data_IF_390872412386
#
_entry.id   IF_390872412386
#
_cell.length_a   1.000
_cell.length_b   1.000
_cell.length_c   1.000
_cell.angle_alpha   90.00
_cell.angle_beta   90.00
_cell.angle_gamma   90.00
#
_symmetry.space_group_name_H-M   'P 1'
#
loop_
_entity.id
_entity.type
_entity.pdbx_description
1 polymer ?
#
# COMPACT_ATOMS: atom_id res chain seq x y z
N UNK A 1 -25.14 28.10 8.32
CA UNK A 1 -24.56 26.72 8.81
C UNK A 1 -24.05 26.45 10.45
N UNK A 2 -24.02 25.52 11.33
CA UNK A 2 -23.84 25.35 12.36
C UNK A 2 -22.59 25.56 12.98
N UNK A 3 -22.52 26.03 13.53
CA UNK A 3 -20.20 26.73 13.43
C UNK A 3 -20.06 25.35 13.97
N UNK A 4 -20.63 24.43 14.46
CA UNK A 4 -19.69 22.73 14.50
C UNK A 4 -19.62 22.41 12.77
N UNK A 5 -20.38 22.55 12.07
CA UNK A 5 -20.03 22.24 10.82
C UNK A 5 -18.67 23.05 10.49
N UNK A 6 -18.80 23.92 10.31
CA UNK A 6 -17.41 24.71 10.20
C UNK A 6 -16.18 24.30 10.60
N UNK A 7 -16.45 24.03 12.16
CA UNK A 7 -15.08 23.33 12.62
C UNK A 7 -14.66 21.94 12.26
N UNK A 8 -15.74 21.40 11.98
CA UNK A 8 -15.51 20.11 11.38
C UNK A 8 -14.75 20.35 9.75
N UNK A 9 -15.55 21.27 9.04
CA UNK A 9 -14.67 21.20 7.31
C UNK A 9 -13.31 21.46 7.92
N UNK A 10 -12.86 23.15 8.37
CA UNK A 10 -11.72 22.82 9.18
C UNK A 10 -10.75 21.69 9.50
N UNK A 11 -11.35 20.98 10.25
CA UNK A 11 -10.52 20.13 11.15
C UNK A 11 -10.36 18.57 9.65
N UNK A 12 -11.37 18.67 8.89
CA UNK A 12 -11.07 17.84 7.77
C UNK A 12 -9.71 18.45 6.56
N UNK A 13 -9.23 20.27 6.58
CA UNK A 13 -9.12 20.91 5.62
C UNK A 13 -7.34 20.53 6.56
N UNK A 14 -7.39 20.56 7.74
CA UNK A 14 -6.15 20.42 8.57
C UNK A 14 -5.81 18.98 8.74
N UNK A 15 -6.51 17.63 7.99
CA UNK A 15 -6.54 16.24 8.32
C UNK A 15 -6.65 15.71 9.68
N UNK A 16 -6.78 16.57 10.43
CA UNK A 16 -7.84 16.09 12.01
C UNK A 16 -9.04 15.46 11.40
N UNK A 17 -8.57 14.20 11.20
CA UNK A 17 -10.24 13.38 11.42
C UNK A 17 -10.91 12.74 12.87
N UNK A 18 -9.87 13.02 13.69
CA UNK A 18 -10.30 12.97 14.55
C UNK A 18 -11.37 13.65 15.39
N UNK A 19 -11.03 14.80 15.10
CA UNK A 19 -11.64 16.23 15.62
C UNK A 19 -12.84 16.41 14.63
N UNK A 20 -12.74 16.17 13.39
CA UNK A 20 -13.65 16.48 12.48
C UNK A 20 -15.08 15.75 12.50
N UNK A 21 -14.86 14.10 12.92
CA UNK A 21 -15.39 13.00 13.40
C UNK A 21 -16.33 13.72 14.64
N UNK A 22 -16.08 14.47 15.77
CA UNK A 22 -17.00 14.68 16.79
C UNK A 22 -17.81 16.09 16.35
N UNK A 23 -16.87 17.18 15.59
CA UNK A 23 -17.61 18.70 15.43
C UNK A 23 -18.93 17.85 14.36
N UNK A 24 -18.57 17.11 13.36
CA UNK A 24 -19.88 16.71 12.59
C UNK A 24 -20.95 15.53 13.02
N UNK A 25 -20.45 14.95 14.05
CA UNK A 25 -21.30 14.15 15.18
C UNK A 25 -22.37 15.03 15.90
N UNK A 26 -21.24 16.20 16.51
CA UNK A 26 -22.51 17.38 16.81
C UNK A 26 -23.54 18.32 16.29
N UNK A 27 -22.90 18.17 14.76
CA UNK A 27 -23.75 19.10 14.47
C UNK A 27 -25.13 18.24 13.53
N UNK A 28 -24.57 16.71 13.92
CA UNK A 28 -26.09 15.89 12.98
C UNK A 28 -26.37 15.72 14.48
N UNK A 29 -26.57 16.08 15.39
CA UNK A 29 -27.47 16.27 16.83
C UNK A 29 -28.80 17.17 16.46
N UNK A 30 -27.99 18.51 15.79
CA UNK A 30 -28.79 19.21 15.39
C UNK A 30 -29.67 19.04 14.36
N UNK A 31 -29.29 18.73 13.13
CA UNK A 31 -29.95 18.17 11.86
C UNK A 31 -29.25 17.47 10.83
N UNK A 32 -30.01 16.54 10.53
CA UNK A 32 -29.59 15.22 9.75
C UNK A 32 -29.39 15.50 8.10
N UNK A 33 -28.36 16.76 8.00
CA UNK A 33 -27.99 16.79 6.46
C UNK A 33 -27.32 15.75 5.93
N UNK A 34 -27.56 15.51 4.59
CA UNK A 34 -26.84 14.90 4.04
C UNK A 34 -25.62 15.32 3.32
N UNK A 35 -25.15 16.25 3.20
CA UNK A 35 -23.92 16.61 3.24
C UNK A 35 -22.71 16.99 4.39
N UNK A 36 -23.22 16.81 5.58
CA UNK A 36 -22.64 16.76 6.65
C UNK A 36 -22.41 15.15 7.35
N UNK A 37 -23.38 14.22 6.54
CA UNK A 37 -22.85 12.64 6.50
C UNK A 37 -21.70 12.51 5.74
N UNK A 38 -21.97 12.90 4.58
CA UNK A 38 -20.88 12.45 3.45
C UNK A 38 -19.48 13.45 3.83
N UNK A 39 -19.49 14.20 4.26
CA UNK A 39 -17.94 15.20 5.42
C UNK A 39 -17.29 13.99 6.39
N UNK A 40 -18.52 13.57 6.96
CA UNK A 40 -17.75 12.59 8.28
C UNK A 40 -17.80 11.68 8.23
N UNK A 41 -18.38 10.79 6.78
CA UNK A 41 -18.06 9.90 6.27
C UNK A 41 -16.69 9.44 5.66
N UNK A 42 -16.24 10.93 4.64
CA UNK A 42 -14.54 11.39 4.63
C UNK A 42 -14.22 10.91 5.46
N UNK A 43 -14.30 11.21 6.85
CA UNK A 43 -13.10 11.30 7.57
C UNK A 43 -13.16 10.07 8.54
N UNK A 44 -14.47 9.32 8.27
CA UNK A 44 -14.31 7.62 8.85
C UNK A 44 -13.31 6.92 8.03
N UNK A 45 -13.93 7.13 6.61
CA UNK A 45 -13.01 6.44 5.97
C UNK A 45 -11.19 6.84 5.62
N UNK A 46 -10.79 8.04 6.12
CA UNK A 46 -9.74 8.20 6.22
C UNK A 46 -9.19 8.01 7.32
N UNK A 47 -9.85 7.33 8.34
CA UNK A 47 -9.44 6.78 9.88
C UNK A 47 -9.22 5.48 9.69
N UNK A 48 -9.67 4.76 8.51
CA UNK A 48 -9.61 3.16 8.26
C UNK A 48 -11.35 2.55 9.02
N UNK A 49 -11.95 3.50 9.31
CA UNK A 49 -13.51 2.97 9.93
C UNK A 49 -14.21 2.75 8.78
N UNK A 50 -14.07 2.00 8.32
CA UNK A 50 -14.90 1.62 6.73
C UNK A 50 -16.47 1.50 6.84
N UNK A 51 -16.48 0.29 7.49
CA UNK A 51 -18.10 0.51 8.27
C UNK A 51 -18.89 1.69 8.73
N UNK A 52 -18.28 2.44 9.45
CA UNK A 52 -18.98 3.79 9.74
C UNK A 52 -19.15 4.65 8.69
N UNK A 53 -17.60 4.98 7.64
CA UNK A 53 -18.01 5.54 6.63
C UNK A 53 -19.10 5.11 5.82
N UNK A 54 -19.34 3.84 5.68
CA UNK A 54 -20.68 3.14 4.79
C UNK A 54 -22.13 3.71 5.36
N UNK A 55 -22.09 3.43 6.63
CA UNK A 55 -23.09 3.61 7.20
C UNK A 55 -23.43 5.33 6.71
N UNK A 56 -22.88 5.77 7.23
CA UNK A 56 -23.02 7.66 6.55
C UNK A 56 -23.44 8.05 5.15
N UNK A 57 -22.68 7.16 4.05
CA UNK A 57 -22.93 7.22 2.98
C UNK A 57 -24.16 6.54 2.83
N UNK A 58 -24.95 5.78 3.46
CA UNK A 58 -25.69 5.04 2.97
C UNK A 58 -27.00 6.07 3.38
N UNK A 59 -27.20 6.20 4.47
CA UNK A 59 -27.90 7.35 5.26
C UNK A 59 -28.02 8.60 4.48
N UNK A 60 -26.69 9.26 3.98
CA UNK A 60 -26.67 10.51 3.08
C UNK A 60 -27.39 10.18 1.87
N UNK A 61 -27.66 8.77 1.04
CA UNK A 61 -28.06 8.66 0.11
C UNK A 61 -29.83 8.58 -0.02
N UNK A 62 -30.02 7.92 1.18
CA UNK A 62 -31.91 7.86 1.73
C UNK A 62 -32.19 9.16 2.10
N UNK A 63 -31.95 10.01 2.68
CA UNK A 63 -31.95 11.34 2.65
C UNK A 63 -32.30 12.18 1.41
N UNK A 64 -31.12 12.25 0.36
CA UNK A 64 -30.89 12.89 -0.66
C UNK A 64 -32.18 12.27 -1.62
N UNK A 65 -32.34 10.82 -1.69
CA UNK A 65 -33.39 10.44 -2.70
C UNK A 65 -34.75 11.27 -2.20
N UNK A 66 -35.10 10.70 -0.91
CA UNK A 66 -36.49 11.33 0.20
C UNK A 66 -36.70 12.63 0.12
N UNK A 67 -35.48 13.47 -0.53
CA UNK A 67 -35.58 14.94 -0.82
C UNK A 67 -35.64 15.67 -2.17
N UNK A 68 -35.28 14.24 -3.30
CA UNK A 68 -35.09 14.63 -4.78
C UNK A 68 -34.46 15.37 -4.99
N UNK A 69 -32.84 15.40 -3.94
CA UNK A 69 -31.63 16.45 -5.12
C UNK A 69 -30.84 15.47 -5.49
N UNK A 70 -30.76 15.23 -6.97
CA UNK A 70 -30.39 14.50 -7.59
C UNK A 70 -28.48 14.64 -7.29
N UNK A 71 -28.16 15.80 -7.18
CA UNK A 71 -26.59 16.00 -7.08
C UNK A 71 -25.82 15.54 -5.77
N UNK A 72 -27.46 15.60 -4.36
CA UNK A 72 -26.47 15.40 -3.54
C UNK A 72 -26.72 13.24 -3.88
N UNK A 73 -27.95 12.70 -4.10
CA UNK A 73 -27.80 11.43 -4.75
C UNK A 73 -26.55 10.77 -5.74
N UNK A 74 -26.17 11.49 -6.31
CA UNK A 74 -24.64 11.37 -6.89
C UNK A 74 -23.79 11.01 -5.74
N UNK A 75 -23.36 12.23 -5.48
CA UNK A 75 -22.41 12.54 -4.47
C UNK A 75 -22.38 11.29 -3.30
N UNK A 76 -23.60 11.32 -2.86
CA UNK A 76 -23.73 9.94 -2.36
C UNK A 76 -23.35 8.38 -2.50
N UNK A 77 -23.82 8.22 -4.10
CA UNK A 77 -23.42 6.81 -4.61
C UNK A 77 -21.77 6.85 -4.66
N UNK A 78 -21.48 8.54 -4.85
CA UNK A 78 -19.93 8.23 -5.60
C UNK A 78 -19.10 8.21 -3.96
N UNK A 79 -19.90 8.67 -3.00
CA UNK A 79 -18.73 8.10 -1.70
C UNK A 79 -19.15 6.64 -0.74
N UNK A 80 -20.16 6.25 -1.59
CA UNK A 80 -20.68 4.59 -0.86
C UNK A 80 -19.63 4.05 -2.39
N UNK A 81 -18.99 4.41 -3.39
CA UNK A 81 -18.17 3.33 -3.98
C UNK A 81 -16.92 3.77 -3.73
N UNK A 82 -16.28 4.59 -3.11
CA UNK A 82 -14.94 5.14 -2.62
C UNK A 82 -14.77 3.84 -1.10
N UNK A 83 -16.07 3.65 -0.72
CA UNK A 83 -15.78 3.36 1.08
C UNK A 83 -16.17 1.70 0.75
N UNK A 84 -17.01 1.21 -0.61
CA UNK A 84 -17.07 -0.47 -0.77
C UNK A 84 -15.44 -0.32 -0.94
N UNK A 85 -14.78 0.28 -2.13
CA UNK A 85 -13.31 -0.03 -2.31
C UNK A 85 -12.35 -0.20 -1.37
N UNK A 86 -12.57 0.58 -0.26
CA UNK A 86 -11.28 0.62 1.05
C UNK A 86 -11.77 -0.93 1.33
N UNK A 87 -13.14 -0.75 1.93
CA UNK A 87 -13.52 -2.38 2.15
C UNK A 87 -13.03 -4.08 1.16
N UNK A 88 -12.54 -3.56 -0.03
CA UNK A 88 -12.59 -4.38 -0.69
C UNK A 88 -13.58 -4.99 -1.64
N UNK A 89 -14.62 -4.18 -1.64
CA UNK A 89 -15.46 -5.23 -2.40
C UNK A 89 -15.59 -4.11 -3.46
N UNK A 90 -14.88 -4.77 -4.61
CA UNK A 90 -14.77 -4.07 -6.22
C UNK A 90 -16.15 -4.41 -6.58
N UNK A 91 -16.83 -5.15 -6.89
CA UNK A 91 -17.71 -5.33 -7.71
C UNK A 91 -18.91 -4.15 -7.26
N UNK A 92 -19.18 -4.22 -5.68
CA UNK A 92 -20.29 -3.49 -5.14
C UNK A 92 -19.66 -2.19 -5.52
N UNK A 93 -18.47 -1.33 -5.24
CA UNK A 93 -18.08 -0.11 -5.72
C UNK A 93 -18.30 0.61 -7.46
N UNK A 94 -17.75 -0.76 -7.99
CA UNK A 94 -18.18 -0.58 -9.41
C UNK A 94 -19.67 0.00 -9.88
N UNK A 95 -20.46 -1.03 -9.83
CA UNK A 95 -21.86 -0.64 -9.42
C UNK A 95 -22.03 0.81 -9.13
N UNK A 96 -22.36 1.02 -7.49
CA UNK A 96 -22.11 2.32 -7.13
C UNK A 96 -21.58 3.32 -8.28
N UNK A 97 -20.53 3.15 -8.56
CA UNK A 97 -20.15 4.16 -9.67
C UNK A 97 -20.78 4.67 -10.78
N UNK A 98 -21.54 3.35 -11.19
CA UNK A 98 -22.22 3.47 -12.69
C UNK A 98 -23.61 4.29 -12.29
N UNK A 99 -24.09 3.64 -10.98
CA UNK A 99 -25.61 4.48 -10.22
C UNK A 99 -24.85 6.09 -10.47
N UNK A 100 -23.44 6.74 -9.79
CA UNK A 100 -23.26 7.63 -9.96
C UNK A 100 -23.35 8.56 -11.32
N UNK A 101 -22.71 7.52 -11.83
CA UNK A 101 -22.72 8.23 -13.43
C UNK A 101 -23.64 8.63 -14.21
N UNK A 102 -25.07 7.83 -13.47
CA UNK A 102 -26.86 8.06 -14.16
C UNK A 102 -26.93 8.53 -13.40
N UNK A 103 -26.97 9.08 -12.51
CA UNK A 103 -26.94 10.91 -11.58
C UNK A 103 -26.30 12.10 -12.21
N UNK A 104 -25.24 11.66 -11.99
CA UNK A 104 -24.56 13.12 -12.28
C UNK A 104 -22.71 12.53 -13.25
N UNK A 105 -22.91 12.43 -14.47
CA UNK A 105 -21.91 12.48 -15.23
C UNK A 105 -20.51 12.89 -14.91
N UNK A 106 -20.91 14.02 -14.77
CA UNK A 106 -19.89 15.03 -14.61
C UNK A 106 -18.96 15.20 -13.26
N UNK A 107 -19.50 14.47 -12.33
CA UNK A 107 -18.30 14.57 -11.55
C UNK A 107 -17.07 14.01 -11.41
N UNK A 108 -16.66 14.97 -10.56
CA UNK A 108 -15.15 15.50 -10.82
C UNK A 108 -14.69 13.96 -9.98
N UNK A 109 -13.22 13.44 -10.76
CA UNK A 109 -13.02 12.35 -10.20
C UNK A 109 -13.68 10.91 -10.38
N UNK A 110 -14.95 10.84 -11.26
CA UNK A 110 -15.83 9.50 -11.44
C UNK A 110 -14.38 8.90 -12.57
N UNK A 111 -14.30 9.38 -13.92
CA UNK A 111 -13.73 8.27 -14.70
C UNK A 111 -12.81 7.71 -14.04
N UNK A 112 -11.47 8.64 -13.06
CA UNK A 112 -10.75 8.17 -12.81
C UNK A 112 -11.20 6.95 -11.50
N UNK A 113 -11.89 7.21 -10.54
CA UNK A 113 -12.38 5.97 -9.90
C UNK A 113 -12.91 4.94 -10.30
N UNK A 114 -13.94 4.62 -11.16
CA UNK A 114 -14.10 3.81 -12.25
C UNK A 114 -13.43 2.78 -13.29
N UNK A 115 -12.23 3.63 -13.50
CA UNK A 115 -10.82 2.70 -14.39
C UNK A 115 -10.22 1.96 -13.09
N UNK A 116 -9.74 2.72 -11.45
CA UNK A 116 -9.39 2.17 -10.90
C UNK A 116 -9.90 0.83 -10.29
N UNK A 117 -11.23 0.68 -10.28
CA UNK A 117 -12.43 0.03 -9.45
C UNK A 117 -12.16 -1.09 -10.92
N UNK A 118 -12.55 -0.51 -11.74
CA UNK A 118 -12.16 -1.68 -13.11
C UNK A 118 -10.60 -2.63 -13.26
N UNK A 119 -9.77 -1.65 -12.86
CA UNK A 119 -8.18 -2.66 -12.62
C UNK A 119 -8.18 -3.50 -11.32
N UNK A 120 -8.57 -2.78 -10.00
CA UNK A 120 -8.77 -3.66 -9.20
C UNK A 120 -9.49 -4.48 -8.83
N UNK A 121 -10.85 -5.01 -9.50
CA UNK A 121 -11.60 -5.59 -9.92
C UNK A 121 -11.13 -6.88 -10.47
N UNK A 122 -10.11 -6.77 -11.86
CA UNK A 122 -9.97 -7.50 -12.51
C UNK A 122 -8.61 -8.47 -11.62
N UNK A 123 -8.16 -7.42 -11.01
CA UNK A 123 -6.68 -8.02 -10.42
C UNK A 123 -6.65 -9.02 -9.21
N UNK A 124 -8.47 -8.58 -8.73
CA UNK A 124 -8.56 -9.53 -7.56
C UNK A 124 -9.60 -10.80 -8.45
N UNK A 125 -9.46 -11.43 -9.31
CA UNK A 125 -10.08 -12.77 -10.05
C UNK A 125 -11.43 -12.49 -10.65
N UNK A 126 -11.48 -10.84 -11.00
CA UNK A 126 -12.75 -10.52 -11.76
C UNK A 126 -14.28 -11.36 -11.21
N UNK A 127 -14.79 -11.87 -12.28
CA UNK A 127 -15.94 -12.04 -12.19
C UNK A 127 -16.39 -13.71 -11.11
N UNK A 128 -15.63 -14.23 -10.98
CA UNK A 128 -15.09 -15.23 -10.24
C UNK A 128 -14.91 -15.11 -9.04
N UNK A 129 -14.46 -14.28 -8.49
CA UNK A 129 -13.98 -13.85 -7.17
C UNK A 129 -15.28 -13.15 -6.48
N UNK A 130 -15.54 -14.08 -4.69
CA UNK A 130 -16.18 -13.50 -3.81
C UNK A 130 -16.42 -11.66 -3.63
N UNK A 131 -15.34 -11.58 -3.42
CA UNK A 131 -14.99 -9.97 -3.07
C UNK A 131 -15.59 -9.19 -4.09
N UNK A 132 -16.07 -9.52 -5.59
CA UNK A 132 -16.13 -8.82 -6.68
C UNK A 132 -17.83 -9.25 -7.05
N UNK A 133 -18.36 -10.37 -6.06
CA UNK A 133 -20.39 -10.43 -5.88
C UNK A 133 -21.28 -9.12 -6.27
N UNK A 134 -21.86 -8.44 -6.56
CA UNK A 134 -22.94 -7.73 -6.13
C UNK A 134 -23.38 -8.05 -5.41
N UNK A 135 -24.16 -7.44 -4.62
CA UNK A 135 -24.47 -7.95 -3.26
C UNK A 135 -25.41 -7.09 -2.58
N UNK A 136 -25.40 -5.50 -3.26
CA UNK A 136 -26.24 -4.56 -2.63
C UNK A 136 -27.08 -4.02 -3.73
N UNK A 137 -27.96 -3.49 -3.11
CA UNK A 137 -28.97 -2.57 -4.11
C UNK A 137 -28.92 -1.01 -3.73
N UNK A 138 -29.48 -0.64 -5.31
CA UNK A 138 -29.37 0.78 -5.25
C UNK A 138 -29.24 1.93 -4.42
N UNK A 139 -30.85 1.55 -3.80
CA UNK A 139 -31.24 2.17 -2.75
C UNK A 139 -31.64 1.17 -1.34
N UNK A 140 -30.47 1.12 -0.27
CA UNK A 140 -29.90 0.68 0.92
C UNK A 140 -31.54 0.81 1.42
N UNK A 141 -32.16 -0.55 1.94
CA UNK A 141 -33.19 -0.94 2.43
C UNK A 141 -33.22 -0.68 4.02
N UNK A 142 -33.71 -0.10 4.95
CA UNK A 142 -33.78 -0.14 6.49
C UNK A 142 -32.39 0.31 6.93
N UNK A 143 -32.03 1.34 6.37
CA UNK A 143 -30.86 2.03 7.40
C UNK A 143 -30.80 2.25 8.35
N UNK A 144 -31.74 2.19 9.10
CA UNK A 144 -31.99 1.81 10.81
C UNK A 144 -31.99 0.94 11.75
N UNK A 145 -32.05 -0.31 10.93
CA UNK A 145 -31.27 -1.42 11.73
C UNK A 145 -29.81 -1.82 12.43
N UNK A 146 -29.26 -0.99 10.70
CA UNK A 146 -27.92 -1.18 10.74
C UNK A 146 -27.57 0.31 12.08
N UNK A 147 -28.16 0.74 12.53
CA UNK A 147 -28.09 1.95 13.53
C UNK A 147 -28.20 1.26 14.87
N UNK A 148 -28.88 0.16 15.16
CA UNK A 148 -28.72 -0.98 16.31
C UNK A 148 -27.44 -1.23 16.71
N UNK A 149 -26.78 -1.64 15.81
CA UNK A 149 -25.41 -3.10 15.60
C UNK A 149 -24.62 -2.07 15.66
N UNK A 150 -24.34 -1.39 14.99
CA UNK A 150 -23.00 -0.13 15.18
C UNK A 150 -23.21 1.21 16.09
N UNK A 151 -24.60 1.04 16.81
CA UNK A 151 -24.38 1.81 18.05
C UNK A 151 -24.34 1.20 19.30
N UNK A 152 -24.17 -0.13 19.12
CA UNK A 152 -24.10 -0.82 20.18
C UNK A 152 -22.27 -1.13 20.16
N UNK A 153 -21.81 -1.68 18.90
CA UNK A 153 -20.40 -1.71 18.58
C UNK A 153 -19.64 -0.13 19.44
N UNK A 154 -20.12 0.81 19.11
CA UNK A 154 -19.84 2.34 19.46
C UNK A 154 -19.61 2.07 21.08
N UNK A 155 -20.99 2.30 21.80
CA UNK A 155 -21.39 1.92 23.06
C UNK A 155 -20.06 0.69 23.53
N UNK A 156 -20.02 -0.55 23.21
CA UNK A 156 -18.81 -1.49 23.51
C UNK A 156 -17.27 -0.68 23.32
N UNK A 157 -16.91 0.07 22.22
CA UNK A 157 -15.61 0.94 22.47
C UNK A 157 -15.68 1.75 23.00
N UNK A 158 -16.64 2.43 23.60
CA UNK A 158 -16.49 3.93 24.46
C UNK A 158 -16.50 3.18 25.94
N UNK A 159 -17.46 1.91 26.20
CA UNK A 159 -17.00 1.22 27.79
C UNK A 159 -15.68 0.28 27.94
N UNK A 160 -14.98 0.25 26.76
CA UNK A 160 -13.84 0.08 27.21
C UNK A 160 -12.79 0.93 26.96
N UNK A 161 -12.68 2.35 26.56
CA UNK A 161 -11.88 3.47 26.48
C UNK A 161 -12.02 4.07 27.98
N UNK A 162 -13.33 4.34 28.31
CA UNK A 162 -13.80 4.60 29.82
C UNK A 162 -13.44 3.86 31.11
N UNK A 163 -13.59 1.84 30.80
CA UNK A 163 -12.41 1.25 32.30
C UNK A 163 -11.19 1.22 31.67
N UNK A 164 -10.54 1.94 30.74
CA UNK A 164 -8.87 2.37 30.53
C UNK A 164 -8.86 3.31 31.16
N UNK A 165 -9.76 4.35 31.32
CA UNK A 165 -9.46 5.59 32.20
C UNK A 165 -9.87 5.57 33.46
N UNK A 166 -11.33 4.70 34.37
CA UNK A 166 -10.88 4.80 35.33
C UNK A 166 -9.91 4.44 35.84
N UNK A 167 -8.96 3.25 35.28
CA UNK A 167 -7.87 2.63 36.28
C UNK A 167 -6.95 3.45 36.45
N UNK A 168 -6.55 4.93 35.82
CA UNK A 168 -6.04 5.80 35.21
C UNK A 168 -5.99 7.07 36.79
N UNK A 169 -6.78 6.96 37.26
CA UNK A 169 -7.34 7.91 38.26
C UNK A 169 -6.47 7.51 39.69
N UNK A 170 -5.58 7.62 40.35
CA UNK A 170 -4.95 7.63 41.32
C UNK A 170 -3.31 8.24 40.77
N UNK A 171 -2.57 9.15 40.34
CA UNK A 171 -1.23 9.38 39.92
C UNK A 171 -1.51 11.20 39.60
N UNK A 172 -1.33 11.82 40.34
CA UNK A 172 -1.31 13.39 39.82
C UNK A 172 0.10 14.07 39.39
N UNK A 173 0.10 14.91 38.43
CA UNK A 173 0.46 16.02 37.97
C UNK A 173 1.79 15.83 37.75
N UNK A 174 1.97 15.94 36.02
CA UNK A 174 3.22 16.87 35.57
C UNK A 174 2.99 17.43 34.45
N UNK A 175 3.50 19.02 34.64
CA UNK A 175 2.93 19.65 33.19
C UNK A 175 3.67 19.50 31.90
N UNK A 176 2.83 19.35 31.17
CA UNK A 176 3.06 19.73 29.55
C UNK A 176 4.73 20.09 29.15
N UNK A 177 5.44 19.20 28.29
CA UNK A 177 6.49 19.51 27.91
C UNK A 177 6.26 17.73 26.84
N UNK A 178 6.84 18.76 25.63
CA UNK A 178 6.55 17.39 24.56
C UNK A 178 7.92 17.11 24.21
N UNK A 179 8.27 15.89 24.30
CA UNK A 179 9.78 14.94 23.96
C UNK A 179 9.41 13.92 22.60
N UNK A 180 10.34 14.06 21.83
CA UNK A 180 10.74 13.46 20.78
C UNK A 180 10.57 12.20 20.36
N UNK A 181 10.28 12.12 19.48
CA UNK A 181 9.82 10.67 18.44
C UNK A 181 10.98 9.58 18.57
N UNK A 182 10.71 8.60 19.35
CA UNK A 182 11.73 7.20 18.98
C UNK A 182 10.61 5.92 18.91
N UNK A 183 9.54 6.39 17.72
CA UNK A 183 8.62 5.15 17.30
C UNK A 183 9.49 3.98 16.84
N UNK A 184 9.28 2.93 17.61
CA UNK A 184 10.72 1.63 17.12
C UNK A 184 9.83 1.28 15.96
N UNK A 185 10.83 1.25 15.02
CA UNK A 185 10.38 0.76 13.65
C UNK A 185 10.49 -0.86 13.02
N UNK A 186 9.77 -1.23 12.22
CA UNK A 186 9.98 -3.05 12.09
C UNK A 186 9.85 -2.82 10.36
N UNK A 187 10.43 -3.70 9.27
CA UNK A 187 10.47 -3.91 7.95
C UNK A 187 11.01 -5.46 7.80
N UNK A 188 10.52 -5.86 6.47
CA UNK A 188 10.76 -7.20 6.37
C UNK A 188 11.33 -7.15 4.87
N UNK A 189 12.13 -8.02 4.68
CA UNK A 189 12.15 -8.70 3.06
C UNK A 189 12.58 -9.95 2.72
N UNK A 190 12.60 -10.43 1.45
CA UNK A 190 12.87 -11.68 1.64
C UNK A 190 13.83 -11.75 0.19
N UNK A 191 14.21 -13.04 0.29
CA UNK A 191 14.55 -13.67 -1.02
C UNK A 191 14.40 -14.99 -1.78
N UNK A 192 14.79 -15.65 -2.53
CA UNK A 192 14.27 -17.09 -2.87
C UNK A 192 14.64 -17.88 -1.55
N UNK A 193 15.27 -17.86 -1.07
CA UNK A 193 16.17 -19.21 0.23
C UNK A 193 15.23 -18.27 1.14
N UNK A 194 15.49 -17.36 1.95
CA UNK A 194 15.13 -16.21 3.62
C UNK A 194 14.29 -15.44 3.24
N UNK A 195 13.53 -15.30 4.41
CA UNK A 195 13.01 -13.94 4.88
C UNK A 195 13.90 -13.48 6.25
N UNK A 196 13.94 -11.74 6.31
CA UNK A 196 14.67 -11.25 6.98
C UNK A 196 14.02 -10.37 7.53
N UNK A 197 13.58 -10.07 8.73
CA UNK A 197 13.01 -9.48 9.63
C UNK A 197 14.45 -8.14 10.09
N UNK A 198 13.81 -7.17 10.23
CA UNK A 198 14.26 -6.22 10.94
C UNK A 198 13.86 -4.99 11.95
N UNK A 199 14.29 -4.87 13.10
CA UNK A 199 13.52 -4.27 13.88
C UNK A 199 14.75 -3.22 14.45
N UNK A 200 14.30 -1.62 14.19
CA UNK A 200 15.03 -0.75 14.45
C UNK A 200 14.81 -0.09 15.97
N UNK A 201 15.59 -0.51 16.62
CA UNK A 201 15.61 0.30 17.97
C UNK A 201 17.06 0.32 19.07
N UNK A 202 16.97 1.31 19.07
CA UNK A 202 18.18 1.75 19.62
C UNK A 202 18.71 1.54 21.47
N UNK A 203 19.89 1.31 21.65
CA UNK A 203 20.00 0.67 22.91
C UNK A 203 20.06 -0.16 23.31
N UNK A 204 19.86 -1.27 22.50
CA UNK A 204 19.26 -3.02 22.80
C UNK A 204 20.88 -3.53 23.22
N UNK A 205 20.84 -4.16 24.58
CA UNK A 205 21.55 -4.94 25.16
C UNK A 205 21.19 -6.40 24.34
N UNK A 206 22.47 -7.03 23.97
CA UNK A 206 22.37 -8.18 23.44
C UNK A 206 22.06 -9.34 24.16
N UNK A 207 22.50 -9.23 25.94
CA UNK A 207 22.49 -10.37 26.64
C UNK A 207 20.80 -10.15 27.12
N UNK A 208 20.01 -9.22 26.90
CA UNK A 208 18.75 -9.11 27.66
C UNK A 208 17.37 -9.43 26.46
N UNK A 209 18.02 -9.54 24.83
CA UNK A 209 17.04 -9.88 23.82
C UNK A 209 16.55 -10.96 24.03
N UNK A 210 15.78 -11.82 23.87
CA UNK A 210 15.37 -13.16 24.07
C UNK A 210 14.23 -13.43 22.33
N UNK A 211 15.47 -13.96 21.42
CA UNK A 211 14.45 -14.48 19.92
C UNK A 211 13.97 -16.01 20.44
N UNK A 212 12.47 -16.33 19.86
CA UNK A 212 12.28 -17.79 19.93
C UNK A 212 11.68 -18.16 18.66
N UNK A 213 12.44 -18.63 17.79
CA UNK A 213 12.50 -19.07 15.96
C UNK A 213 11.53 -20.48 16.63
N UNK A 214 10.01 -20.67 16.07
CA UNK A 214 9.31 -21.93 16.14
C UNK A 214 9.51 -22.21 14.17
N UNK A 215 8.67 -23.26 14.24
CA UNK A 215 8.52 -23.80 12.58
C UNK A 215 7.78 -22.95 11.74
N UNK A 216 6.93 -22.04 12.59
CA UNK A 216 5.90 -21.13 12.27
C UNK A 216 5.44 -20.09 13.08
N UNK A 217 6.11 -19.96 13.84
CA UNK A 217 6.74 -18.42 14.53
C UNK A 217 7.28 -17.68 15.37
N UNK A 218 7.58 -16.74 15.27
CA UNK A 218 8.87 -16.07 15.30
C UNK A 218 8.50 -14.93 17.00
N UNK A 219 8.94 -14.99 18.19
CA UNK A 219 8.66 -14.16 19.20
C UNK A 219 10.05 -13.28 19.52
N UNK A 220 9.98 -11.93 19.55
CA UNK A 220 11.30 -11.30 19.79
C UNK A 220 10.77 -10.25 21.09
N UNK A 221 11.55 -10.42 22.59
CA UNK A 221 11.15 -9.59 23.24
C UNK A 221 12.70 -9.56 23.71
N UNK A 222 12.76 -7.51 23.86
CA UNK A 222 13.79 -6.83 24.44
C UNK A 222 12.99 -5.60 25.66
N UNK A 223 14.14 -5.39 26.52
CA UNK A 223 14.02 -4.27 27.45
C UNK A 223 13.83 -3.24 26.39
N UNK A 224 12.98 -2.24 26.36
CA UNK A 224 12.53 -1.03 25.73
C UNK A 224 13.81 0.46 26.84
N UNK A 225 14.67 1.05 25.90
CA UNK A 225 15.07 2.05 26.56
C UNK A 225 14.36 3.74 26.89
N UNK A 226 13.17 3.38 26.73
CA UNK A 226 12.18 4.54 26.78
C UNK A 226 11.67 4.98 27.85
N UNK A 227 11.07 3.40 28.22
CA UNK A 227 10.18 2.98 29.64
C UNK A 227 10.15 1.87 29.78
N UNK A 228 10.90 1.55 31.55
CA UNK A 228 10.90 0.34 32.14
C UNK A 228 10.36 -0.86 31.56
N UNK A 229 9.65 -1.10 30.70
CA UNK A 229 8.96 -2.25 30.14
C UNK A 229 9.64 -3.21 29.10
N UNK A 230 9.29 -3.91 29.44
CA UNK A 230 9.46 -5.16 28.26
C UNK A 230 8.69 -5.04 26.82
N UNK A 231 9.32 -4.62 25.52
CA UNK A 231 8.60 -4.56 24.77
C UNK A 231 9.03 -6.17 23.54
N UNK A 232 7.81 -6.84 23.60
CA UNK A 232 7.45 -8.21 23.16
C UNK A 232 6.75 -8.07 21.40
N UNK A 233 7.34 -8.42 20.33
CA UNK A 233 6.89 -8.89 19.36
C UNK A 233 6.71 -10.29 18.80
N UNK A 234 5.37 -10.44 18.01
CA UNK A 234 4.84 -11.99 17.75
C UNK A 234 4.39 -11.79 16.62
N UNK A 235 5.07 -13.26 15.71
CA UNK A 235 4.61 -12.94 14.75
C UNK A 235 3.97 -14.79 14.94
N UNK A 236 2.66 -15.26 14.49
CA UNK A 236 2.10 -16.11 14.71
C UNK A 236 0.77 -16.12 14.24
N UNK A 237 0.54 -17.35 12.82
CA UNK A 237 1.25 -18.17 12.39
C UNK A 237 2.49 -16.86 11.23
N UNK A 238 3.07 -17.78 10.83
CA UNK A 238 4.49 -17.08 9.91
C UNK A 238 3.49 -17.91 8.84
N UNK A 239 3.92 -16.64 7.34
CA UNK A 239 2.93 -17.26 6.15
C UNK A 239 3.19 -18.85 5.72
N UNK A 240 4.59 -19.13 5.76
CA UNK A 240 4.78 -20.56 5.75
C UNK A 240 5.97 -21.18 6.63
N UNK A 241 6.18 -22.52 6.56
CA UNK A 241 7.19 -23.11 7.76
C UNK A 241 8.52 -22.60 7.51
N UNK A 242 9.40 -22.60 8.47
CA UNK A 242 10.62 -22.08 8.39
C UNK A 242 11.58 -23.37 8.97
N UNK A 243 12.71 -23.18 8.19
CA UNK A 243 13.84 -23.86 8.82
C UNK A 243 14.54 -23.71 10.38
N UNK A 244 14.40 -23.92 11.41
CA UNK A 244 14.45 -23.38 12.50
C UNK A 244 16.43 -23.35 12.85
N UNK A 245 16.54 -24.80 12.28
CA UNK A 245 18.56 -24.68 12.36
C UNK A 245 19.20 -24.22 11.42
N UNK A 246 18.40 -23.52 10.54
CA UNK A 246 19.23 -22.75 9.54
C UNK A 246 18.95 -21.01 9.54
N UNK A 247 18.11 -20.64 10.72
CA UNK A 247 17.37 -19.59 10.64
C UNK A 247 18.47 -19.01 11.74
N UNK A 248 19.06 -17.58 11.69
CA UNK A 248 19.59 -17.09 12.15
C UNK A 248 19.28 -15.37 12.82
N UNK A 249 19.82 -14.99 13.95
CA UNK A 249 19.47 -13.67 14.68
C UNK A 249 21.04 -12.93 15.32
N UNK A 250 21.21 -11.59 14.58
CA UNK A 250 22.07 -10.73 15.26
C UNK A 250 21.47 -9.76 15.84
N UNK A 251 21.65 -8.74 17.24
CA UNK A 251 21.64 -8.30 17.78
C UNK A 251 22.63 -6.94 17.47
N UNK A 252 22.55 -5.74 17.35
CA UNK A 252 23.47 -4.85 17.04
C UNK A 252 22.62 -3.58 17.81
N UNK A 253 23.36 -2.72 18.43
CA UNK A 253 23.19 -1.39 18.77
C UNK A 253 21.76 -0.44 18.85
N UNK A 254 22.02 -0.91 17.32
CA UNK A 254 21.09 0.02 16.72
C UNK A 254 19.74 -0.92 16.10
N UNK A 255 19.70 -2.03 15.61
CA UNK A 255 18.84 -3.02 15.18
C UNK A 255 18.97 -4.42 16.19
N UNK A 256 17.42 -5.27 15.46
CA UNK A 256 17.54 -6.74 15.42
C UNK A 256 17.11 -7.02 13.98
N UNK A 257 18.41 -7.94 13.66
CA UNK A 257 18.02 -8.38 12.56
C UNK A 257 18.00 -10.26 12.34
N UNK A 258 16.74 -10.43 12.02
CA UNK A 258 16.50 -11.89 11.74
C UNK A 258 16.38 -12.64 10.53
N UNK A 259 17.43 -13.80 10.65
CA UNK A 259 16.98 -14.26 8.84
C UNK A 259 16.43 -15.71 9.36
N UNK A 260 15.35 -16.19 8.57
CA UNK A 260 14.41 -17.09 8.55
C UNK A 260 14.59 -17.73 7.48
N UNK A 261 15.10 -19.19 7.59
CA UNK A 261 15.54 -19.84 6.41
C UNK A 261 13.57 -20.78 5.78
N UNK A 262 13.79 -20.30 4.77
CA UNK A 262 12.29 -21.35 4.01
C UNK A 262 12.25 -22.25 4.02
N UNK A 263 11.91 -23.37 4.36
CA UNK A 263 11.45 -24.60 4.45
C UNK A 263 11.68 -24.76 2.69
N UNK A 264 10.63 -24.09 1.90
CA UNK A 264 10.36 -24.63 0.61
C UNK A 264 11.40 -23.27 -0.24
N UNK A 265 12.18 -23.65 -0.55
CA UNK A 265 13.16 -22.57 -1.39
C UNK A 265 12.30 -22.33 -2.37
N UNK A 266 12.09 -20.71 -3.25
CA UNK A 266 11.49 -20.43 -4.22
C UNK A 266 10.16 -19.84 -4.08
N UNK A 267 9.40 -20.23 -2.41
CA UNK A 267 8.18 -19.76 -2.34
C UNK A 267 8.26 -18.07 -2.10
N UNK A 268 7.26 -17.31 -2.51
CA UNK A 268 7.33 -16.19 -2.11
C UNK A 268 6.16 -15.41 -1.12
N UNK A 269 6.58 -15.03 -0.03
CA UNK A 269 5.72 -14.82 0.38
C UNK A 269 4.88 -13.12 0.54
N UNK A 270 3.64 -13.65 0.29
CA UNK A 270 2.72 -12.09 0.13
C UNK A 270 2.76 -11.41 1.24
N UNK A 271 2.61 -11.72 2.66
CA UNK A 271 2.81 -11.20 3.64
C UNK A 271 3.55 -12.01 4.66
N UNK A 272 3.86 -11.35 5.98
CA UNK A 272 4.92 -12.16 7.18
C UNK A 272 4.33 -13.18 7.83
N UNK A 273 2.98 -12.62 8.15
CA UNK A 273 2.21 -13.05 8.77
C UNK A 273 0.75 -14.12 7.88
N UNK A 274 0.73 -15.21 8.16
CA UNK A 274 -0.35 -15.97 7.75
C UNK A 274 -1.87 -15.33 8.29
N UNK A 275 -2.55 -15.15 7.40
CA UNK A 275 -4.09 -14.37 7.71
C UNK A 275 -4.71 -15.96 7.11
N UNK A 276 -5.42 -16.46 7.98
CA UNK A 276 -6.42 -17.57 7.61
C UNK A 276 -7.79 -16.71 7.63
N UNK A 277 -8.81 -17.07 6.17
CA UNK A 277 -10.43 -16.57 7.43
C UNK A 277 -10.26 -18.17 7.86
N UNK A 278 -10.45 -17.78 9.05
CA UNK A 278 -11.28 -19.48 10.18
C UNK A 278 -12.31 -19.92 10.06
N UNK A 279 -12.82 -21.31 9.78
CA UNK A 279 -12.26 -22.31 9.82
C UNK A 279 -12.83 -23.96 9.10
N UNK A 280 -12.43 -24.80 8.49
CA UNK A 280 -12.55 -26.21 8.32
C UNK A 280 -11.47 -27.24 8.05
N UNK A 281 -10.99 -27.67 9.22
CA UNK A 281 -10.37 -28.91 8.72
C UNK A 281 -8.61 -29.12 8.36
N UNK A 282 -8.37 -29.54 9.88
CA UNK A 282 -7.33 -30.32 9.85
C UNK A 282 -7.20 -31.72 8.61
N UNK A 283 -6.53 -32.23 8.23
CA UNK A 283 -6.06 -33.62 7.31
C UNK A 283 -6.33 -33.35 5.03
N UNK A 284 -4.82 -33.24 5.06
CA UNK A 284 -4.84 -34.20 4.05
C UNK A 284 -3.39 -33.94 3.58
N UNK A 285 -2.65 -34.73 3.38
CA UNK A 285 -1.33 -34.89 3.32
C UNK A 285 -1.15 -35.93 1.85
N UNK A 286 -0.57 -34.92 0.71
CA UNK A 286 0.37 -35.84 0.15
C UNK A 286 -0.12 -36.19 -1.60
N UNK A 287 0.51 -36.40 -2.62
CA UNK A 287 1.56 -35.84 -3.82
C UNK A 287 0.65 -35.78 -4.95
N UNK A 288 0.81 -35.43 -6.01
CA UNK A 288 1.79 -35.75 -7.19
C UNK A 288 2.05 -34.50 -8.50
N UNK A 289 3.01 -34.90 -8.73
CA UNK A 289 3.99 -34.51 -10.04
C UNK A 289 3.37 -35.05 -11.43
N UNK A 290 2.78 -34.05 -12.26
CA UNK A 290 2.64 -34.02 -13.73
C UNK A 290 2.96 -33.38 -14.48
N UNK A 291 4.57 -33.67 -15.41
CA UNK A 291 4.47 -32.97 -16.56
C UNK A 291 3.93 -33.38 -17.23
N UNK A 292 3.37 -32.00 -18.38
CA UNK A 292 3.05 -32.19 -19.74
C UNK A 292 3.08 -30.77 -20.10
N UNK A 293 3.72 -30.74 -21.01
CA UNK A 293 4.42 -29.46 -21.79
C UNK A 293 3.17 -29.60 -22.97
N UNK A 294 3.19 -28.00 -23.68
CA UNK A 294 2.64 -27.68 -25.11
C UNK A 294 1.38 -27.15 -24.70
N UNK A 295 1.53 -25.36 -24.87
CA UNK A 295 0.36 -24.35 -25.34
C UNK A 295 0.80 -22.96 -24.75
N UNK A 296 1.58 -22.63 -25.36
CA UNK A 296 1.73 -21.09 -24.62
C UNK A 296 0.19 -20.29 -24.97
N UNK A 297 0.45 -19.20 -23.80
CA UNK A 297 0.11 -17.96 -23.42
C UNK A 297 0.74 -16.95 -22.39
N UNK A 298 1.74 -15.90 -22.84
CA UNK A 298 2.57 -15.17 -22.19
C UNK A 298 1.31 -14.06 -21.78
N UNK A 299 1.42 -14.03 -20.40
CA UNK A 299 0.70 -12.32 -19.20
C UNK A 299 1.77 -12.47 -18.23
N UNK A 300 2.44 -10.98 -19.13
CA UNK A 300 3.24 -10.37 -18.42
C UNK A 300 3.29 -9.89 -17.03
N UNK A 301 3.32 -10.00 -16.23
CA UNK A 301 3.39 -9.25 -14.95
C UNK A 301 4.37 -8.01 -14.77
N UNK A 302 3.93 -6.81 -14.01
CA UNK A 302 4.93 -5.35 -14.42
C UNK A 302 5.30 -5.25 -12.70
N UNK A 303 6.07 -5.25 -12.26
CA UNK A 303 6.18 -4.58 -10.73
C UNK A 303 5.56 -3.10 -10.51
N UNK A 304 5.23 -2.74 -9.42
CA UNK A 304 5.00 -1.69 -8.84
C UNK A 304 6.02 -0.43 -8.85
N UNK A 305 5.33 0.68 -10.03
CA UNK A 305 5.88 1.95 -10.28
C UNK A 305 6.05 2.90 -9.15
N UNK A 306 7.31 2.98 -8.77
CA UNK A 306 6.99 4.18 -7.11
C UNK A 306 7.37 5.78 -7.43
N UNK A 307 6.72 6.55 -7.06
CA UNK A 307 6.75 8.12 -7.97
C UNK A 307 8.06 8.45 -7.23
N UNK A 308 8.74 8.68 -8.41
CA UNK A 308 9.98 9.86 -8.49
C UNK A 308 10.05 11.24 -8.80
N UNK A 309 10.55 11.96 -7.61
CA UNK A 309 9.84 13.67 -8.03
C UNK A 309 11.00 14.10 -9.05
N UNK A 310 11.15 13.60 -10.25
CA UNK A 310 11.29 13.82 -11.64
C UNK A 310 10.82 14.48 -12.27
N UNK A 311 11.04 15.52 -12.78
CA UNK A 311 10.10 16.31 -13.98
C UNK A 311 9.79 15.88 -15.11
N UNK A 312 10.74 15.10 -15.30
CA UNK A 312 10.08 13.86 -16.34
C UNK A 312 10.09 12.39 -15.78
N UNK A 313 8.60 12.06 -16.46
CA UNK A 313 8.85 10.35 -15.47
C UNK A 313 9.32 9.05 -15.49
N UNK A 314 9.30 8.31 -14.97
CA UNK A 314 9.71 6.70 -15.18
C UNK A 314 10.31 6.61 -16.17
N UNK A 315 11.38 6.38 -16.93
CA UNK A 315 12.04 6.32 -18.20
C UNK A 315 11.61 4.51 -17.93
N UNK A 316 10.80 4.16 -19.01
CA UNK A 316 10.01 2.85 -19.22
C UNK A 316 11.18 1.71 -20.17
N UNK A 317 12.36 1.04 -19.61
CA UNK A 317 13.06 0.23 -20.37
C UNK A 317 12.69 -0.85 -20.81
N UNK A 318 11.41 -0.93 -20.79
CA UNK A 318 10.41 -3.00 -21.07
C UNK A 318 9.74 -1.96 -22.44
N UNK A 319 9.91 -1.74 -23.09
CA UNK A 319 9.61 -0.73 -24.47
C UNK A 319 10.17 -1.10 -25.52
N UNK A 320 11.56 -1.20 -25.36
CA UNK A 320 12.61 -1.56 -25.97
C UNK A 320 12.54 -3.06 -27.06
N UNK A 321 11.98 -4.22 -25.98
CA UNK A 321 11.89 -5.36 -26.01
C UNK A 321 10.59 -5.73 -26.93
N UNK A 322 9.60 -4.89 -27.01
CA UNK A 322 7.89 -4.87 -27.62
C UNK A 322 7.80 -4.08 -29.22
N UNK A 323 8.96 -4.31 -29.47
CA UNK A 323 9.06 -3.26 -30.95
C UNK A 323 9.65 -3.98 -31.96
N UNK A 324 8.65 -4.86 -32.28
CA UNK A 324 9.75 -5.88 -33.23
C UNK A 324 8.89 -5.75 -34.56
N UNK A 325 8.66 -5.26 -35.68
CA UNK A 325 8.12 -5.41 -36.60
C UNK A 325 9.52 -4.70 -37.94
N UNK A 326 9.63 -5.99 -38.76
CA UNK A 326 10.98 -6.23 -39.43
C UNK A 326 12.08 -7.17 -38.62
N UNK A 327 12.53 -8.67 -39.64
CA UNK A 327 13.74 -9.32 -39.05
C UNK A 327 14.69 -8.64 -39.80
N UNK A 328 16.04 -8.38 -38.13
CA UNK A 328 17.09 -8.01 -38.68
C UNK A 328 17.40 -8.78 -36.92
N UNK A 329 18.16 -9.40 -37.34
CA UNK A 329 19.09 -10.73 -36.40
C UNK A 329 19.69 -9.99 -35.02
N UNK A 330 18.93 -10.23 -33.72
CA UNK A 330 19.32 -9.53 -32.27
C UNK A 330 20.44 -10.39 -31.54
N UNK A 331 21.11 -10.43 -32.81
CA UNK A 331 22.98 -11.17 -32.49
C UNK A 331 23.61 -9.63 -32.43
N UNK A 332 23.52 -8.65 -32.50
CA UNK A 332 24.39 -7.50 -32.81
C UNK A 332 24.04 -6.40 -31.56
N UNK A 333 25.08 -6.41 -30.89
CA UNK A 333 25.00 -5.27 -29.90
C UNK A 333 24.70 -3.80 -30.34
N UNK A 334 24.90 -3.38 -31.49
CA UNK A 334 24.67 -2.26 -32.60
C UNK A 334 23.17 -1.88 -32.16
N UNK A 335 22.54 -3.05 -32.60
CA UNK A 335 20.75 -2.79 -32.69
C UNK A 335 20.21 -2.01 -31.67
N UNK A 336 20.56 -2.48 -30.09
CA UNK A 336 20.06 -2.19 -29.31
C UNK A 336 20.58 -0.37 -29.68
N UNK A 337 21.74 -0.08 -29.37
CA UNK A 337 22.29 0.81 -29.46
C UNK A 337 21.90 2.13 -30.45
N UNK A 338 21.58 1.62 -31.40
CA UNK A 338 21.21 1.81 -32.27
C UNK A 338 19.11 2.69 -32.44
N UNK A 339 18.76 1.98 -31.53
CA UNK A 339 17.20 1.76 -31.09
C UNK A 339 17.12 2.53 -29.81
N UNK A 340 18.24 2.79 -29.43
CA UNK A 340 18.21 3.59 -27.94
C UNK A 340 18.24 5.22 -28.44
N UNK A 341 19.06 5.06 -29.16
CA UNK A 341 19.13 6.31 -29.99
C UNK A 341 18.67 7.00 -30.88
N UNK A 342 17.78 6.47 -31.54
CA UNK A 342 16.91 7.18 -32.55
C UNK A 342 15.29 6.97 -31.91
N UNK A 343 15.43 6.46 -30.52
CA UNK A 343 13.55 6.98 -29.83
C UNK A 343 14.30 8.20 -28.73
N UNK A 344 15.71 8.19 -28.40
CA UNK A 344 16.33 9.56 -27.35
C UNK A 344 15.56 10.89 -27.80
N UNK A 345 15.44 11.33 -26.74
CA UNK A 345 15.29 12.92 -27.10
C UNK A 345 16.42 13.57 -27.07
N UNK A 346 16.63 14.70 -27.22
CA UNK A 346 18.11 15.39 -27.85
C UNK A 346 18.91 15.80 -26.91
N UNK A 347 18.89 15.86 -25.29
CA UNK A 347 19.22 16.07 -24.21
C UNK A 347 20.22 14.89 -23.96
N UNK A 348 19.19 13.68 -24.11
CA UNK A 348 19.73 11.84 -24.17
C UNK A 348 20.78 11.61 -25.52
N UNK A 349 20.34 12.39 -26.57
CA UNK A 349 21.58 11.51 -27.12
C UNK A 349 22.57 12.29 -27.40
N UNK A 350 22.49 13.91 -26.66
CA UNK A 350 23.87 14.46 -26.66
C UNK A 350 24.48 13.89 -25.46
N UNK A 351 24.29 13.55 -24.68
CA UNK A 351 24.41 13.11 -23.12
C UNK A 351 25.33 11.70 -24.34
N UNK A 352 24.81 11.03 -25.01
CA UNK A 352 25.18 9.62 -25.66
C UNK A 352 26.39 10.14 -26.41
N UNK A 353 26.28 11.17 -27.27
CA UNK A 353 27.63 11.41 -27.85
C UNK A 353 28.31 11.56 -27.17
N UNK A 354 28.16 12.48 -26.46
CA UNK A 354 29.41 12.89 -25.02
C UNK A 354 30.24 12.03 -24.36
N UNK A 355 29.72 11.06 -23.83
CA UNK A 355 29.92 10.48 -23.67
C UNK A 355 30.96 9.06 -24.06
N UNK A 356 30.21 8.82 -25.21
CA UNK A 356 31.09 7.82 -26.64
C UNK A 356 32.14 8.37 -26.63
N UNK A 357 32.36 9.71 -26.86
CA UNK A 357 33.53 10.35 -27.66
C UNK A 357 34.15 10.57 -26.78
N UNK A 358 34.45 11.23 -25.44
CA UNK A 358 35.39 11.40 -24.17
C UNK A 358 36.01 10.41 -23.93
N UNK A 359 35.15 9.00 -23.76
CA UNK A 359 35.44 7.62 -23.42
C UNK A 359 36.08 7.11 -24.46
N UNK A 360 36.36 7.30 -25.40
CA UNK A 360 36.73 6.54 -26.61
C UNK A 360 35.84 5.23 -26.72
N UNK A 361 34.56 5.24 -26.93
CA UNK A 361 33.56 3.75 -26.99
C UNK A 361 33.38 2.98 -25.70
N UNK A 362 33.89 3.54 -24.35
CA UNK A 362 34.18 2.36 -23.20
C UNK A 362 32.86 2.65 -21.83
N UNK A 363 32.57 4.25 -22.15
CA UNK A 363 31.28 3.89 -21.55
C UNK A 363 30.13 5.27 -22.43
N UNK A 364 28.78 4.42 -21.67
CA UNK A 364 27.60 4.98 -22.42
C UNK A 364 26.90 5.84 -21.10
N UNK A 365 26.45 7.33 -21.28
CA UNK A 365 25.30 7.78 -20.34
C UNK A 365 24.40 8.15 -20.72
N UNK A 366 23.27 8.24 -20.44
CA UNK A 366 22.11 8.75 -21.20
C UNK A 366 21.70 10.02 -20.01
N UNK A 367 22.47 10.78 -19.42
CA UNK A 367 21.95 11.61 -18.47
C UNK A 367 22.90 12.85 -18.72
N UNK A 368 22.67 13.83 -19.47
CA UNK A 368 22.70 15.17 -20.03
C UNK A 368 23.35 16.34 -18.69
N UNK A 369 22.57 16.15 -18.02
CA UNK A 369 22.71 16.96 -16.45
C UNK A 369 24.39 16.44 -15.47
N UNK A 370 24.57 15.18 -16.07
CA UNK A 370 25.87 14.99 -15.28
C UNK A 370 27.15 14.42 -16.31
N UNK A 371 27.02 14.30 -17.75
CA UNK A 371 28.15 14.23 -18.36
C UNK A 371 28.08 15.60 -18.90
N UNK A 372 27.45 16.70 -19.25
CA UNK A 372 27.38 17.97 -20.10
C UNK A 372 28.35 18.71 -19.03
N UNK A 373 28.81 18.99 -18.29
CA UNK A 373 29.69 19.23 -17.12
C UNK A 373 30.70 18.88 -16.81
N UNK A 374 31.29 17.56 -16.98
CA UNK A 374 32.35 16.83 -16.32
C UNK A 374 32.78 16.18 -18.22
N UNK A 375 33.97 15.71 -17.90
CA UNK A 375 34.65 14.88 -19.05
C UNK A 375 34.44 13.32 -18.33
N UNK A 376 34.05 12.40 -19.78
CA UNK A 376 34.14 11.12 -18.95
C UNK A 376 35.21 10.39 -19.37
N UNK A 377 35.95 9.60 -18.13
CA UNK A 377 36.75 8.40 -18.30
C UNK A 377 36.74 7.56 -19.49
N UNK A 378 37.89 7.37 -19.67
CA UNK A 378 38.31 6.11 -20.43
C UNK A 378 38.25 4.44 -19.73
N UNK A 379 36.93 4.08 -19.40
CA UNK A 379 37.54 2.96 -18.55
C UNK A 379 37.73 1.34 -19.20
N UNK A 380 38.99 1.09 -19.73
CA UNK A 380 38.98 -0.05 -20.79
C UNK A 380 38.51 -1.48 -19.79
N UNK A 381 38.18 -1.98 -20.47
CA UNK A 381 37.83 -3.44 -19.76
C UNK A 381 39.40 -4.35 -19.53
N UNK A 382 39.05 -5.38 -18.29
CA UNK A 382 39.71 -5.78 -17.22
C UNK A 382 40.94 -6.46 -18.35
N UNK A 383 42.00 -6.46 -18.60
CA UNK A 383 43.44 -6.89 -19.03
C UNK A 383 43.82 -5.99 -20.27
N UNK A 384 43.44 -5.10 -20.41
CA UNK A 384 43.45 -3.89 -21.75
C UNK A 384 43.76 -2.68 -20.60
N UNK A 385 45.18 -2.18 -20.98
CA UNK A 385 46.04 -0.62 -20.94
C UNK A 385 45.56 0.28 -22.39
N UNK A 386 44.74 1.53 -21.85
CA UNK A 386 44.33 2.38 -22.62
C UNK A 386 45.68 3.30 -22.99
N UNK A 387 46.44 2.86 -24.32
CA UNK A 387 47.60 3.89 -24.57
C UNK A 387 47.26 5.14 -25.44
N UNK A 388 47.65 6.31 -25.37
CA UNK A 388 47.29 7.71 -25.90
C UNK A 388 48.47 7.59 -27.28
N UNK A 389 47.80 7.65 -28.35
CA UNK A 389 48.19 7.72 -29.76
C UNK A 389 49.02 9.31 -29.50
N UNK A 390 50.35 9.33 -29.52
CA UNK A 390 50.84 10.23 -29.34
C UNK A 390 51.45 10.50 -30.56
N UNK A 391 50.82 11.86 -31.44
CA UNK A 391 51.29 12.29 -32.72
C UNK A 391 52.91 12.69 -33.06
#
# INVERSE_FOLDING_TARGET
MSADVSKGQVALDNKDYQSAVKHFSDALKISQAPSWLLERSTAYHRLGQHKLALRDANKALVIAINRGKREIIADAQYRRGIVLHGLKQYGNARVCFHWCKNYNEKKSGLTMWMSKVTTDYDLNGGEQAECNAVTIKEVPENVDDDLNEVDQLIELNSKKEDAKAEMNILGANTSVSKPPDSKIRHDWYQSQSHVTVNILVKGIPKETTTVNIKKRSLEISFPSTTSQSTCTFLFEPLYSSIEVTKSSFSVTPHKIEIILQKTMAGLKWPTLQFSSPDPVGEDLVSPLMTETNVGGTKIMSHPPVYPTSSRNGPKNWDIIVDNEAEEESIDEPDAFFKTLYKNADPDTKRAMIKSFQESNGTALSTQWSDVGSRKVEVVPPDGVEAKRWDA
#
